data_IF_080129391679
#
_entry.id   IF_080129391679
#
_cell.length_a   1.000
_cell.length_b   1.000
_cell.length_c   1.000
_cell.angle_alpha   90.00
_cell.angle_beta   90.00
_cell.angle_gamma   90.00
#
_symmetry.space_group_name_H-M   'P 1'
#
loop_
_entity.id
_entity.type
_entity.pdbx_description
1 polymer ?
#
# COMPACT_ATOMS: atom_id res chain seq x y z
N UNK A 1 31.98 -9.22 8.38
CA UNK A 1 32.19 -8.90 10.02
C UNK A 1 30.73 -9.34 10.81
N UNK A 2 30.76 -10.01 12.00
CA UNK A 2 29.64 -10.39 12.97
C UNK A 2 29.07 -9.11 13.50
N UNK A 3 27.54 -9.34 13.29
CA UNK A 3 27.25 -8.14 14.42
C UNK A 3 27.58 -7.69 15.86
N UNK A 4 27.76 -9.00 16.29
CA UNK A 4 28.65 -8.72 18.01
C UNK A 4 29.94 -7.67 17.69
N UNK A 5 30.44 -7.41 16.60
CA UNK A 5 31.82 -7.20 16.49
C UNK A 5 31.53 -5.60 16.10
N UNK A 6 30.03 -5.11 15.46
CA UNK A 6 29.79 -3.90 15.35
C UNK A 6 29.70 -2.52 16.46
N UNK A 7 29.83 -3.09 17.39
CA UNK A 7 29.14 -2.09 18.61
C UNK A 7 27.60 -1.70 18.42
N UNK A 8 26.80 -2.41 17.06
CA UNK A 8 25.48 -2.34 17.38
C UNK A 8 24.82 -4.01 17.87
N UNK A 9 25.61 -4.32 18.95
CA UNK A 9 25.04 -5.38 19.28
C UNK A 9 23.69 -5.20 20.06
N UNK A 10 23.91 -6.49 20.46
CA UNK A 10 22.42 -7.08 21.32
C UNK A 10 22.24 -6.16 22.51
N UNK A 11 21.20 -5.56 22.70
CA UNK A 11 20.49 -5.28 23.83
C UNK A 11 19.75 -6.20 24.80
N UNK A 12 19.85 -6.29 26.39
CA UNK A 12 19.01 -7.08 26.84
C UNK A 12 17.57 -5.86 26.38
N UNK A 13 16.44 -7.08 26.15
CA UNK A 13 14.79 -6.27 26.02
C UNK A 13 13.93 -6.41 27.89
N UNK A 14 14.17 -5.72 28.04
CA UNK A 14 13.05 -6.01 29.50
C UNK A 14 11.68 -5.31 29.10
N UNK A 15 10.75 -5.34 29.60
CA UNK A 15 9.18 -5.46 29.82
C UNK A 15 8.60 -4.97 28.03
N UNK A 16 8.24 -5.74 27.14
CA UNK A 16 7.81 -5.47 26.02
C UNK A 16 6.45 -4.96 26.06
N UNK A 17 6.23 -4.41 24.79
CA UNK A 17 4.81 -3.58 24.44
C UNK A 17 3.81 -5.28 24.22
N UNK A 18 2.76 -5.35 25.16
CA UNK A 18 2.26 -6.87 24.73
C UNK A 18 1.28 -6.19 23.33
N UNK A 19 1.31 -5.26 22.78
CA UNK A 19 0.55 -5.13 21.51
C UNK A 19 1.40 -4.89 20.14
N UNK A 20 2.38 -4.47 20.31
CA UNK A 20 3.95 -4.25 19.65
C UNK A 20 5.19 -5.11 20.14
N UNK A 21 4.92 -6.33 20.06
CA UNK A 21 6.16 -7.05 20.45
C UNK A 21 7.67 -7.14 19.75
N UNK A 22 7.23 -7.66 18.81
CA UNK A 22 7.73 -7.80 17.79
C UNK A 22 8.73 -5.84 17.42
N UNK A 23 7.98 -5.50 17.43
CA UNK A 23 8.42 -3.70 16.87
C UNK A 23 9.30 -3.26 18.44
N UNK A 24 8.89 -3.53 19.20
CA UNK A 24 9.40 -3.20 20.43
C UNK A 24 10.50 -3.55 21.14
N UNK A 25 11.37 -4.87 20.92
CA UNK A 25 12.09 -5.48 20.38
C UNK A 25 13.26 -5.21 19.57
N UNK A 26 12.47 -4.49 18.29
CA UNK A 26 13.76 -3.85 17.46
C UNK A 26 13.56 -2.43 17.62
N UNK A 27 12.79 -1.47 18.52
CA UNK A 27 13.42 -0.29 19.30
C UNK A 27 14.55 -0.67 20.66
N UNK A 28 13.83 -1.47 21.62
CA UNK A 28 14.63 -1.92 22.77
C UNK A 28 16.28 -2.13 22.50
N UNK A 29 16.65 -2.85 21.17
CA UNK A 29 18.23 -3.54 20.82
C UNK A 29 18.26 -2.37 20.06
N UNK A 30 17.96 -1.71 18.95
CA UNK A 30 18.38 -0.32 18.58
C UNK A 30 18.39 -0.92 16.94
N UNK A 31 17.61 -2.34 16.42
CA UNK A 31 17.53 -2.72 15.26
C UNK A 31 16.51 -1.49 14.66
N UNK A 32 15.64 -0.68 15.50
CA UNK A 32 15.35 0.26 14.79
C UNK A 32 15.62 1.59 15.37
N UNK A 33 15.45 2.79 14.72
CA UNK A 33 15.85 3.90 15.26
C UNK A 33 14.94 4.78 14.44
N UNK A 34 14.29 5.15 15.83
CA UNK A 34 12.86 6.55 15.68
C UNK A 34 13.68 8.11 15.94
N UNK A 35 13.72 8.58 14.73
CA UNK A 35 14.24 10.10 14.34
C UNK A 35 12.80 11.12 14.27
N UNK A 36 11.98 10.66 14.70
CA UNK A 36 10.25 11.06 14.93
C UNK A 36 9.38 10.48 14.79
N UNK A 37 8.15 10.90 15.01
CA UNK A 37 6.82 10.31 14.93
C UNK A 37 6.41 9.85 13.73
N UNK A 38 6.57 8.60 13.46
CA UNK A 38 6.06 7.78 12.20
C UNK A 38 7.71 8.11 10.97
N UNK A 39 8.65 8.06 11.65
CA UNK A 39 10.02 8.10 10.89
C UNK A 39 11.25 7.38 11.67
N UNK A 40 11.63 6.34 10.83
CA UNK A 40 12.14 5.25 11.32
C UNK A 40 13.84 4.94 10.21
N UNK A 41 14.75 4.93 11.19
CA UNK A 41 16.09 3.89 10.47
C UNK A 41 15.82 2.59 10.77
N UNK A 42 15.66 1.92 9.46
CA UNK A 42 16.21 0.29 9.73
C UNK A 42 18.10 -0.04 9.90
N UNK A 43 17.90 -0.52 11.09
CA UNK A 43 19.40 -0.93 10.75
C UNK A 43 19.52 -2.67 10.33
N UNK A 44 20.67 -3.27 10.47
CA UNK A 44 20.99 -4.46 9.33
C UNK A 44 19.65 -5.31 9.41
N UNK A 45 19.10 -6.04 10.63
CA UNK A 45 18.24 -7.11 11.23
C UNK A 45 16.32 -6.57 9.95
N UNK A 46 15.88 -6.15 10.49
CA UNK A 46 14.98 -5.01 9.85
C UNK A 46 14.94 -4.89 8.31
N UNK A 47 16.17 -4.01 8.20
CA UNK A 47 17.07 -4.02 6.82
C UNK A 47 16.45 -5.55 5.61
N UNK A 48 16.87 -6.53 6.36
CA UNK A 48 17.34 -7.86 5.76
C UNK A 48 16.40 -8.63 6.06
N UNK A 49 15.19 -8.03 6.74
CA UNK A 49 13.61 -8.54 6.78
C UNK A 49 13.03 -8.18 5.48
N UNK A 50 12.97 -6.71 5.86
CA UNK A 50 12.37 -6.31 4.67
C UNK A 50 12.62 -6.53 3.06
N UNK A 51 13.97 -6.81 2.87
CA UNK A 51 14.70 -7.57 1.81
C UNK A 51 14.18 -8.84 1.19
N UNK A 52 13.85 -9.69 2.45
CA UNK A 52 13.35 -11.13 2.00
C UNK A 52 11.74 -10.65 1.70
N UNK A 53 10.98 -9.86 1.70
CA UNK A 53 9.68 -9.88 1.45
C UNK A 53 9.46 -9.07 0.51
N UNK A 54 10.14 -8.03 0.11
CA UNK A 54 10.75 -7.64 -0.83
C UNK A 54 10.77 -8.55 -2.14
N UNK A 55 11.79 -9.64 -1.80
CA UNK A 55 11.75 -10.45 -2.75
C UNK A 55 10.89 -11.43 -2.82
N UNK A 56 10.11 -12.02 -2.14
CA UNK A 56 8.86 -12.74 -2.37
C UNK A 56 8.28 -11.94 -3.25
N UNK A 57 7.76 -11.06 -2.61
CA UNK A 57 6.35 -9.70 -3.39
C UNK A 57 7.41 -9.57 -5.32
N UNK A 58 8.50 -9.73 -5.09
CA UNK A 58 9.17 -9.72 -6.83
C UNK A 58 8.98 -11.26 -7.35
N UNK A 59 9.14 -11.86 -7.02
CA UNK A 59 9.69 -13.43 -7.54
C UNK A 59 7.75 -13.66 -8.09
N UNK A 60 6.85 -13.14 -7.12
CA UNK A 60 5.73 -13.70 -7.28
C UNK A 60 5.18 -12.74 -8.66
N UNK A 61 5.42 -11.28 -8.64
CA UNK A 61 5.28 -10.61 -9.92
C UNK A 61 5.41 -10.61 -11.24
N UNK A 62 6.78 -10.98 -10.48
CA UNK A 62 7.53 -11.52 -12.21
C UNK A 62 7.02 -12.67 -12.70
N UNK A 63 6.58 -13.41 -12.12
CA UNK A 63 5.59 -14.67 -12.28
C UNK A 63 4.42 -14.73 -13.10
N UNK A 64 3.72 -13.41 -12.45
CA UNK A 64 2.13 -12.61 -12.97
C UNK A 64 3.00 -12.04 -14.49
N UNK A 65 4.20 -11.50 -14.66
CA UNK A 65 4.16 -10.73 -16.15
C UNK A 65 4.26 -9.66 -15.64
N UNK A 66 4.21 -9.05 -14.56
CA UNK A 66 4.72 -7.35 -14.24
C UNK A 66 6.57 -6.90 -14.86
N UNK A 67 6.07 -5.93 -14.63
CA UNK A 67 7.76 -5.14 -15.41
C UNK A 67 8.15 -4.38 -14.14
N UNK A 68 9.23 -4.75 -13.20
CA UNK A 68 10.01 -3.87 -12.37
C UNK A 68 10.40 -2.55 -13.17
N UNK A 69 10.40 -1.46 -12.25
CA UNK A 69 10.05 -0.21 -12.87
C UNK A 69 10.31 0.66 -11.69
N UNK A 70 11.26 1.91 -11.19
CA UNK A 70 11.34 3.03 -10.14
C UNK A 70 11.13 4.17 -10.88
N UNK A 71 10.11 4.83 -10.12
CA UNK A 71 9.59 6.48 -10.04
C UNK A 71 9.89 6.93 -9.06
N UNK A 72 10.43 8.10 -9.67
CA UNK A 72 10.94 9.13 -8.31
C UNK A 72 10.17 9.74 -7.38
N UNK A 73 10.58 9.87 -6.33
CA UNK A 73 9.78 9.97 -4.88
C UNK A 73 9.71 11.43 -5.22
N UNK A 74 10.32 11.97 -5.25
CA UNK A 74 9.86 13.88 -5.84
C UNK A 74 9.44 14.17 -6.35
N UNK A 75 8.01 14.74 -6.67
CA UNK A 75 7.78 14.52 -7.96
C UNK A 75 7.25 15.85 -8.52
N UNK A 76 7.43 16.34 -9.71
CA UNK A 76 6.51 18.07 -9.84
C UNK A 76 5.27 17.73 -9.67
N UNK A 77 4.29 18.75 -8.88
CA UNK A 77 2.98 19.40 -8.67
C UNK A 77 2.79 19.54 -9.65
N UNK A 78 3.28 19.74 -10.95
CA UNK A 78 1.99 19.85 -12.20
C UNK A 78 1.35 18.98 -12.63
N UNK A 79 2.57 17.27 -12.55
CA UNK A 79 1.59 16.04 -12.62
C UNK A 79 0.52 16.14 -11.78
N UNK A 80 0.31 16.56 -10.78
CA UNK A 80 -0.84 16.54 -9.56
C UNK A 80 -1.95 17.20 -10.20
N UNK A 81 -1.73 18.47 -10.57
CA UNK A 81 -1.86 19.67 -11.29
C UNK A 81 -3.17 18.85 -12.22
N UNK A 82 -2.66 18.49 -13.09
CA UNK A 82 -3.04 17.78 -14.65
C UNK A 82 -4.10 17.20 -14.06
N UNK A 83 -3.95 16.14 -13.29
CA UNK A 83 -4.91 14.86 -12.75
C UNK A 83 -6.19 15.51 -11.66
N UNK A 84 -5.63 16.72 -11.15
CA UNK A 84 -7.06 17.42 -10.69
C UNK A 84 -6.79 16.95 -8.86
N UNK A 85 -6.17 16.34 -8.47
CA UNK A 85 -5.70 15.78 -7.34
C UNK A 85 -4.70 16.39 -6.46
N UNK A 86 -4.12 17.48 -6.67
CA UNK A 86 -2.92 18.57 -5.96
C UNK A 86 -4.41 18.61 -5.13
N UNK A 87 -4.91 19.71 -5.50
CA UNK A 87 -5.72 20.55 -3.99
C UNK A 87 -6.34 19.78 -2.99
N UNK A 88 -7.11 18.81 -3.48
CA UNK A 88 -7.52 17.40 -2.76
C UNK A 88 -6.90 16.72 -1.78
N UNK A 89 -5.47 16.57 -2.30
CA UNK A 89 -4.08 15.46 -1.33
C UNK A 89 -3.69 16.59 -0.13
N UNK A 90 -3.51 18.35 -1.13
CA UNK A 90 -3.52 19.12 -0.05
C UNK A 90 -3.96 19.49 1.32
N UNK A 91 -5.35 19.51 0.93
CA UNK A 91 -6.50 20.10 1.67
C UNK A 91 -7.44 18.70 3.11
N UNK A 92 -6.98 17.36 2.16
CA UNK A 92 -6.86 16.45 3.06
C UNK A 92 -5.89 16.62 4.31
N UNK A 93 -4.63 17.05 3.87
CA UNK A 93 -3.79 17.14 4.59
C UNK A 93 -2.69 15.83 4.46
N UNK A 94 -3.01 15.06 3.20
CA UNK A 94 -2.13 13.92 3.07
C UNK A 94 -0.78 14.40 2.65
N UNK A 95 -0.67 15.29 1.49
CA UNK A 95 0.24 15.43 0.70
C UNK A 95 1.25 16.20 1.18
N UNK A 96 2.69 16.21 1.35
CA UNK A 96 3.34 16.95 1.60
C UNK A 96 4.23 17.67 0.23
N UNK A 97 4.46 18.65 0.12
CA UNK A 97 4.68 19.65 -0.97
C UNK A 97 6.10 20.43 -0.46
N UNK A 98 6.60 20.90 -1.17
CA UNK A 98 7.85 21.11 -1.61
C UNK A 98 8.17 22.63 -2.29
N UNK A 99 8.44 23.80 -1.95
CA UNK A 99 8.37 24.58 -2.94
C UNK A 99 10.14 25.39 -3.02
N UNK A 100 10.00 25.34 -4.15
CA UNK A 100 11.67 25.91 -4.62
C UNK A 100 11.71 26.82 -5.60
N UNK A 101 12.54 27.54 -5.58
CA UNK A 101 12.76 29.05 -6.92
C UNK A 101 12.60 28.10 -7.82
N UNK A 102 12.92 27.39 -8.31
CA UNK A 102 12.74 26.30 -9.96
C UNK A 102 11.16 25.90 -9.89
N UNK A 103 10.36 25.53 -8.71
CA UNK A 103 9.08 24.93 -9.21
C UNK A 103 8.41 23.95 -8.07
N UNK A 104 7.13 23.85 -7.79
CA UNK A 104 6.67 22.94 -6.92
C UNK A 104 7.02 21.46 -6.91
N UNK A 105 7.16 21.15 -5.84
CA UNK A 105 7.21 19.56 -5.63
C UNK A 105 6.91 18.93 -4.78
N UNK A 106 6.37 17.96 -5.04
CA UNK A 106 5.24 16.80 -3.93
C UNK A 106 6.29 15.75 -3.60
N UNK A 107 5.91 15.44 -2.37
CA UNK A 107 6.55 13.72 -1.71
C UNK A 107 5.73 13.06 -2.19
N UNK A 108 5.65 12.24 -2.96
CA UNK A 108 4.60 11.57 -3.72
C UNK A 108 3.98 10.06 -2.60
N UNK A 109 2.57 10.36 -1.75
CA UNK A 109 2.24 9.77 -0.90
C UNK A 109 1.49 8.54 -1.84
N UNK A 110 1.42 8.20 -3.47
CA UNK A 110 1.28 7.20 -4.06
C UNK A 110 1.93 7.84 -5.63
N UNK A 111 1.50 7.03 -6.76
CA UNK A 111 2.87 6.98 -8.07
C UNK A 111 1.72 7.26 -9.13
N UNK A 112 0.76 7.29 -9.13
CA UNK A 112 -0.54 7.35 -10.32
C UNK A 112 -0.27 8.29 -11.68
N UNK A 113 0.15 9.49 -11.03
CA UNK A 113 -0.17 10.62 -12.63
C UNK A 113 2.21 10.32 -12.67
N UNK A 114 2.53 10.15 -12.07
CA UNK A 114 4.23 9.36 -12.48
C UNK A 114 4.63 8.41 -13.12
N UNK A 115 3.31 7.04 -12.60
CA UNK A 115 3.47 5.81 -14.14
C UNK A 115 3.13 6.51 -15.40
N UNK A 116 1.44 7.11 -15.17
CA UNK A 116 1.06 7.49 -16.39
C UNK A 116 1.67 8.63 -17.30
N UNK A 117 2.46 9.32 -16.52
CA UNK A 117 3.37 9.98 -17.61
C UNK A 117 4.44 9.72 -17.94
N UNK A 118 4.76 8.51 -17.03
CA UNK A 118 6.02 7.40 -17.94
C UNK A 118 6.10 7.11 -19.02
N UNK A 119 4.63 6.11 -19.37
CA UNK A 119 4.18 5.66 -20.25
C UNK A 119 3.34 6.76 -21.32
N UNK A 120 3.58 8.02 -21.36
CA UNK A 120 2.86 9.02 -21.86
C UNK A 120 4.09 8.62 -23.11
N UNK A 121 3.72 8.49 -24.44
CA UNK A 121 4.62 8.50 -25.55
C UNK A 121 5.48 7.27 -25.39
N UNK A 122 5.38 6.29 -24.46
CA UNK A 122 5.83 4.57 -24.83
C UNK A 122 5.21 3.73 -25.22
N UNK A 123 3.97 4.12 -24.92
CA UNK A 123 2.64 2.96 -25.31
C UNK A 123 2.37 3.40 -26.72
N UNK A 124 2.84 3.31 -27.92
CA UNK A 124 2.62 4.18 -29.04
C UNK A 124 1.56 3.11 -30.41
N UNK A 125 1.29 1.79 -29.34
CA UNK A 125 0.30 0.91 -30.00
C UNK A 125 -0.36 0.19 -28.95
N UNK A 126 -1.68 -0.23 -29.74
CA UNK A 126 -2.63 -1.10 -28.62
C UNK A 126 -2.11 -2.65 -28.36
N UNK A 127 -0.92 -2.86 -29.24
CA UNK A 127 -0.21 -4.28 -29.47
C UNK A 127 0.90 -4.27 -28.36
N UNK A 128 1.11 -3.10 -27.73
CA UNK A 128 2.03 -2.90 -26.88
C UNK A 128 1.20 -3.43 -25.51
N UNK A 129 -0.19 -3.58 -24.86
CA UNK A 129 -1.43 -3.47 -24.33
C UNK A 129 -1.76 -4.78 -23.90
N UNK A 130 -2.17 -5.87 -22.86
CA UNK A 130 -2.21 -5.06 -21.59
C UNK A 130 -0.18 -4.98 -21.21
N UNK A 131 -0.37 -4.20 -20.18
CA UNK A 131 0.91 -4.32 -19.41
C UNK A 131 0.69 -3.52 -18.30
N UNK A 132 1.57 -4.53 -17.09
CA UNK A 132 1.50 -4.06 -15.73
C UNK A 132 2.75 -3.62 -15.43
N UNK A 133 3.30 -2.64 -14.80
CA UNK A 133 4.50 -1.76 -14.16
C UNK A 133 4.03 -1.99 -12.59
N UNK A 134 5.35 -2.28 -11.83
CA UNK A 134 5.54 -2.36 -10.22
C UNK A 134 6.82 -1.62 -10.20
N UNK A 135 6.64 -0.90 -8.86
CA UNK A 135 7.51 -0.92 -8.22
C UNK A 135 7.73 -1.08 -6.80
N UNK A 136 8.70 -1.36 -5.85
CA UNK A 136 9.01 -0.71 -4.64
C UNK A 136 9.40 0.47 -4.01
N UNK A 137 8.77 1.24 -3.28
CA UNK A 137 10.04 2.49 -3.25
C UNK A 137 8.74 2.95 -2.01
N UNK A 138 9.66 3.88 -1.54
CA UNK A 138 9.31 4.64 -0.11
C UNK A 138 8.72 5.62 -1.05
N UNK A 139 7.28 6.04 0.09
CA UNK A 139 6.18 6.85 -0.10
C UNK A 139 6.33 7.58 1.26
N UNK A 140 5.25 8.67 0.98
CA UNK A 140 5.30 10.21 2.04
C UNK A 140 3.43 10.32 2.44
N UNK A 141 3.31 9.84 3.30
CA UNK A 141 2.07 10.60 3.89
C UNK A 141 2.55 12.01 4.64
N UNK A 142 1.30 12.57 5.21
CA UNK A 142 1.27 13.83 6.30
C UNK A 142 0.84 12.84 7.42
N UNK A 143 0.94 11.33 7.73
CA UNK A 143 -0.09 10.76 8.80
C UNK A 143 -0.04 11.67 10.03
N UNK A 144 -1.24 12.03 10.36
CA UNK A 144 -1.82 12.67 11.72
C UNK A 144 -1.57 11.84 12.72
N UNK A 145 -2.29 10.49 12.36
CA UNK A 145 -2.43 9.21 13.55
C UNK A 145 -1.39 7.99 13.24
N UNK A 146 0.06 8.67 13.59
CA UNK A 146 1.35 7.37 13.47
C UNK A 146 0.12 6.60 14.60
N UNK A 147 0.82 4.92 13.91
CA UNK A 147 0.46 3.70 15.24
C UNK A 147 1.32 2.92 14.79
N UNK A 148 1.76 1.80 16.19
CA UNK A 148 1.87 0.74 15.76
C UNK A 148 3.61 0.67 15.24
N UNK A 149 4.17 2.11 15.54
CA UNK A 149 5.94 2.07 14.74
C UNK A 149 5.45 1.70 13.67
N UNK A 150 5.92 0.62 12.77
CA UNK A 150 6.18 0.63 11.50
C UNK A 150 4.42 0.32 10.68
N UNK A 151 3.95 0.19 11.46
CA UNK A 151 2.17 -0.35 11.02
C UNK A 151 1.37 0.46 10.52
N UNK A 152 1.96 2.17 11.14
CA UNK A 152 1.18 3.14 9.73
C UNK A 152 2.12 4.68 10.67
N UNK A 153 2.92 4.84 9.48
CA UNK A 153 4.14 5.99 9.33
C UNK A 153 4.34 7.29 8.59
N UNK A 154 4.70 8.20 8.46
CA UNK A 154 4.62 9.12 7.59
C UNK A 154 6.06 8.48 6.71
N UNK A 155 6.64 7.89 6.92
CA UNK A 155 7.43 7.63 5.62
C UNK A 155 7.60 5.75 5.61
N UNK A 156 7.27 5.36 4.46
CA UNK A 156 7.61 3.49 4.48
C UNK A 156 7.67 2.87 3.25
N UNK A 157 7.82 2.06 2.95
CA UNK A 157 7.71 1.00 1.66
C UNK A 157 7.02 0.90 1.28
N UNK A 158 6.00 0.96 -0.10
CA UNK A 158 4.96 0.40 -0.95
C UNK A 158 5.57 -0.34 -2.12
N UNK A 159 4.40 -1.27 -2.36
CA UNK A 159 4.70 -1.81 -3.35
C UNK A 159 3.53 -1.80 -4.23
N UNK A 160 3.69 -0.63 -5.34
CA UNK A 160 2.84 -0.50 -5.80
C UNK A 160 2.52 -0.89 -7.42
N UNK A 161 1.40 -1.18 -7.94
CA UNK A 161 1.21 -1.84 -9.32
C UNK A 161 -0.11 -1.29 -10.12
N UNK A 162 0.88 -0.79 -11.41
CA UNK A 162 -0.27 -0.11 -12.38
C UNK A 162 -0.45 -0.89 -13.68
N UNK A 163 -1.78 -0.69 -13.88
CA UNK A 163 -1.92 -1.55 -15.18
C UNK A 163 -2.54 -0.73 -16.26
N UNK A 164 -2.14 -1.05 -17.45
CA UNK A 164 -2.31 -0.02 -18.56
C UNK A 164 -3.18 -1.27 -19.62
N UNK A 165 -4.37 -0.99 -19.89
CA UNK A 165 -5.26 -1.89 -20.60
C UNK A 165 -5.96 -1.95 -21.73
N UNK A 166 -6.37 -2.27 -22.83
CA UNK A 166 -7.02 -1.91 -24.26
C UNK A 166 -8.53 -1.02 -23.52
N UNK A 167 -9.31 -2.09 -22.81
CA UNK A 167 -10.70 -1.47 -22.30
C UNK A 167 -10.90 -2.28 -20.77
N UNK A 168 -12.02 -2.04 -20.52
CA UNK A 168 -12.19 -2.24 -19.21
C UNK A 168 -12.91 -3.52 -18.97
N UNK A 169 -12.80 -4.40 -20.16
CA UNK A 169 -13.10 -6.02 -19.84
C UNK A 169 -11.86 -6.70 -19.74
N UNK A 170 -10.76 -6.23 -20.70
CA UNK A 170 -9.28 -6.51 -20.06
C UNK A 170 -9.00 -5.73 -19.11
N UNK A 171 -8.91 -4.69 -18.26
CA UNK A 171 -9.01 -4.02 -16.99
C UNK A 171 -8.93 -5.14 -16.01
N UNK A 172 -10.51 -5.69 -16.32
CA UNK A 172 -11.29 -5.99 -15.26
C UNK A 172 -10.54 -7.78 -15.20
N UNK A 173 -9.43 -8.35 -16.29
CA UNK A 173 -9.00 -9.76 -16.11
C UNK A 173 -7.80 -9.56 -15.83
N UNK A 174 -6.84 -8.60 -15.75
CA UNK A 174 -5.47 -8.09 -15.17
C UNK A 174 -5.62 -7.84 -13.98
N UNK A 175 -6.98 -6.84 -13.57
CA UNK A 175 -7.23 -6.84 -12.26
C UNK A 175 -7.45 -8.33 -10.55
N UNK A 176 -8.28 -9.04 -11.49
CA UNK A 176 -8.38 -10.53 -11.38
C UNK A 176 -7.02 -11.63 -11.14
N UNK A 177 -5.51 -11.07 -12.20
CA UNK A 177 -4.81 -11.94 -12.20
C UNK A 177 -4.03 -11.17 -10.93
N UNK A 178 -3.70 -10.11 -10.58
CA UNK A 178 -3.19 -9.15 -9.12
C UNK A 178 -3.54 -9.77 -8.15
N UNK A 179 -5.00 -9.83 -8.47
CA UNK A 179 -5.44 -10.26 -7.12
C UNK A 179 -5.33 -11.98 -6.40
N UNK A 180 -4.95 -12.88 -7.67
CA UNK A 180 -4.31 -14.13 -7.49
C UNK A 180 -2.93 -13.49 -7.06
N UNK A 181 -2.03 -12.67 -7.44
CA UNK A 181 -0.79 -12.63 -7.14
C UNK A 181 -0.79 -12.55 -5.60
N UNK A 182 -1.13 -11.40 -5.67
CA UNK A 182 -1.63 -11.24 -3.79
C UNK A 182 -1.76 -11.92 -3.04
N UNK A 183 -2.54 -13.21 -2.97
CA UNK A 183 -3.19 -13.95 -2.46
C UNK A 183 -2.05 -14.98 -2.91
N UNK A 184 -1.50 -14.95 -3.25
CA UNK A 184 -0.10 -15.91 -3.86
C UNK A 184 0.99 -15.58 -2.77
N UNK A 185 1.21 -14.01 -2.92
CA UNK A 185 2.30 -13.46 -1.46
C UNK A 185 1.97 -13.92 -0.51
N UNK A 186 0.95 -13.83 0.28
CA UNK A 186 0.11 -13.50 1.42
C UNK A 186 0.36 -15.21 1.79
N UNK A 187 0.47 -16.31 1.26
CA UNK A 187 0.17 -17.57 0.98
C UNK A 187 1.61 -17.94 1.58
N UNK A 188 2.80 -17.40 0.56
CA UNK A 188 4.32 -17.33 0.69
C UNK A 188 4.55 -17.16 2.01
N UNK A 189 4.44 -15.94 2.31
CA UNK A 189 4.35 -14.69 3.76
C UNK A 189 3.55 -16.02 4.89
N UNK A 190 2.94 -16.86 4.66
CA UNK A 190 2.60 -17.28 5.80
C UNK A 190 1.30 -16.95 6.50
N UNK A 191 0.43 -15.39 5.67
CA UNK A 191 -0.06 -14.73 6.18
C UNK A 191 -1.74 -15.32 5.62
N UNK A 192 -3.01 -15.60 6.64
CA UNK A 192 -3.97 -15.91 6.04
C UNK A 192 -5.24 -14.88 5.29
N UNK A 193 -4.03 -13.49 4.78
CA UNK A 193 -5.28 -12.54 4.63
C UNK A 193 -6.23 -12.85 3.41
N UNK A 194 -7.99 -12.13 3.96
CA UNK A 194 -8.88 -12.26 3.00
C UNK A 194 -9.25 -11.28 2.71
N UNK A 195 -9.57 -11.37 0.77
CA UNK A 195 -9.87 -9.87 0.35
C UNK A 195 -10.96 -9.50 0.79
N UNK A 196 -11.42 -8.20 1.14
CA UNK A 196 -12.68 -7.59 1.64
C UNK A 196 -13.08 -5.88 0.83
N UNK A 197 -14.44 -6.16 0.97
CA UNK A 197 -14.87 -5.16 0.03
C UNK A 197 -14.51 -3.88 0.80
N UNK A 198 -14.05 -2.97 0.12
CA UNK A 198 -13.45 -1.54 0.41
C UNK A 198 -13.96 -0.72 -0.07
N UNK A 199 -14.23 0.84 0.69
CA UNK A 199 -14.46 1.92 -0.22
C UNK A 199 -12.99 2.31 -0.72
N UNK A 200 -13.09 2.93 -1.81
CA UNK A 200 -11.98 4.04 -2.79
C UNK A 200 -11.53 5.32 -2.25
N UNK A 201 -12.18 5.51 -1.31
CA UNK A 201 -11.88 6.78 -0.81
C UNK A 201 -11.23 8.32 -1.51
N UNK A 202 -9.97 8.61 -1.17
CA UNK A 202 -10.11 9.85 -2.06
C UNK A 202 -9.03 9.27 -3.75
N UNK A 203 -8.47 8.22 -3.49
CA UNK A 203 -8.13 8.00 -4.71
C UNK A 203 -9.11 7.42 -5.67
N UNK A 204 -10.40 7.25 -5.53
CA UNK A 204 -11.64 7.18 -6.40
C UNK A 204 -11.55 5.98 -7.27
N UNK A 205 -12.41 5.56 -7.76
CA UNK A 205 -12.50 4.13 -8.62
C UNK A 205 -13.88 4.03 -8.41
N UNK A 206 -13.96 2.21 -9.24
CA UNK A 206 -15.76 1.66 -9.10
C UNK A 206 -15.54 0.59 -8.02
N UNK A 207 -14.49 0.22 -7.87
CA UNK A 207 -14.03 -1.42 -6.93
C UNK A 207 -13.04 -1.28 -6.64
N UNK A 208 -12.87 -1.39 -5.25
CA UNK A 208 -11.82 -1.12 -4.23
C UNK A 208 -12.35 -2.79 -3.26
N UNK A 209 -10.92 -3.86 -3.11
CA UNK A 209 -10.61 -4.73 -2.15
C UNK A 209 -9.72 -4.17 -1.13
N UNK A 210 -9.37 -4.97 -0.27
CA UNK A 210 -8.69 -4.75 0.78
C UNK A 210 -7.91 -5.75 1.22
N UNK A 211 -6.68 -6.54 1.40
CA UNK A 211 -6.22 -8.01 1.86
C UNK A 211 -6.21 -7.82 3.63
N UNK A 212 -7.39 -8.53 4.31
CA UNK A 212 -7.22 -8.11 5.54
C UNK A 212 -6.98 -9.35 6.60
N UNK A 213 -5.59 -9.17 7.47
CA UNK A 213 -5.96 -9.97 8.21
C UNK A 213 -6.65 -9.87 9.73
N UNK A 214 -7.07 -10.98 10.18
CA UNK A 214 -7.85 -10.90 11.56
C UNK A 214 -6.44 -11.02 12.86
N UNK A 215 -6.75 -9.46 13.42
CA UNK A 215 -5.58 -9.68 14.67
C UNK A 215 -6.15 -8.70 15.75
N UNK A 216 -6.04 -9.39 17.00
CA UNK A 216 -6.37 -8.31 18.02
C UNK A 216 -5.96 -7.51 18.53
N UNK A 217 -5.25 -6.66 17.56
CA UNK A 217 -4.61 -5.27 17.45
C UNK A 217 -4.83 -4.31 15.72
N UNK A 218 -6.30 -5.30 15.70
CA UNK A 218 -7.00 -5.05 14.28
C UNK A 218 -7.61 -3.31 14.30
N UNK A 219 -7.66 -2.29 13.48
CA UNK A 219 -8.16 -1.39 13.91
C UNK A 219 -9.80 -1.21 13.11
N UNK A 220 -9.89 -2.03 12.06
CA UNK A 220 -10.67 -2.04 11.58
C UNK A 220 -12.31 -3.54 11.55
N UNK A 221 -13.46 -3.23 11.65
CA UNK A 221 -14.33 -4.11 11.61
C UNK A 221 -14.71 -4.71 10.08
N UNK A 222 -14.82 -5.89 10.37
CA UNK A 222 -15.19 -6.63 8.75
C UNK A 222 -16.33 -7.31 9.13
N UNK A 223 -17.13 -7.22 7.98
CA UNK A 223 -18.76 -7.93 8.26
C UNK A 223 -18.50 -8.97 7.23
N UNK A 224 -19.43 -9.89 7.50
CA UNK A 224 -19.40 -11.00 6.80
C UNK A 224 -21.19 -11.51 6.01
N UNK A 225 -21.28 -11.32 5.11
CA UNK A 225 -22.73 -11.60 4.55
C UNK A 225 -22.76 -13.03 4.72
N UNK A 226 -23.37 -13.86 5.26
CA UNK A 226 -23.66 -15.26 5.67
C UNK A 226 -24.25 -15.99 4.67
N UNK A 227 -24.61 -15.37 3.49
CA UNK A 227 -25.52 -16.15 2.31
C UNK A 227 -24.42 -16.44 1.27
N UNK A 228 -23.37 -15.08 0.86
CA UNK A 228 -22.08 -15.16 0.22
C UNK A 228 -21.23 -15.31 0.35
N UNK A 229 -20.85 -15.22 1.57
CA UNK A 229 -19.58 -15.15 2.07
C UNK A 229 -18.76 -14.12 1.80
N UNK A 230 -19.27 -12.78 1.17
CA UNK A 230 -18.70 -11.83 0.73
C UNK A 230 -18.61 -11.55 2.14
N UNK A 231 -17.32 -10.53 2.58
CA UNK A 231 -16.34 -9.52 3.69
C UNK A 231 -16.59 -8.60 2.97
N UNK A 232 -16.56 -6.97 3.96
CA UNK A 232 -16.83 -6.05 3.96
C UNK A 232 -16.79 -4.65 4.46
N UNK A 233 -15.38 -3.99 4.50
CA UNK A 233 -15.15 -2.95 5.55
C UNK A 233 -16.35 -2.59 6.14
N UNK A 234 -16.44 -2.30 7.32
CA UNK A 234 -17.12 -1.61 8.18
C UNK A 234 -18.31 0.03 7.50
N UNK A 235 -16.84 0.48 6.63
CA UNK A 235 -16.22 2.12 6.31
C UNK A 235 -17.33 2.35 5.48
N UNK A 236 -17.81 1.01 4.74
CA UNK A 236 -18.56 0.97 3.62
C UNK A 236 -20.05 1.73 3.72
N UNK A 237 -20.73 1.34 5.17
CA UNK A 237 -21.97 1.73 5.65
C UNK A 237 -22.29 2.94 5.67
N UNK A 238 -21.20 3.79 5.93
CA UNK A 238 -20.73 5.24 5.51
C UNK A 238 -21.22 5.83 4.35
N UNK A 239 -21.63 5.34 3.41
CA UNK A 239 -21.59 5.35 2.20
C UNK A 239 -23.55 6.00 1.79
N UNK A 240 -23.77 6.75 1.23
CA UNK A 240 -25.19 7.27 1.46
C UNK A 240 -25.73 6.28 0.48
N UNK A 241 -25.51 5.62 -0.58
CA UNK A 241 -25.09 4.08 -1.94
C UNK A 241 -24.47 3.26 -0.76
N UNK A 242 -24.59 2.79 0.36
CA UNK A 242 -23.49 1.60 0.66
C UNK A 242 -24.72 0.00 -0.13
N UNK A 243 -26.05 -0.43 0.31
CA UNK A 243 -26.99 -0.88 -0.06
C UNK A 243 -26.69 -1.60 -1.60
N UNK A 244 -27.09 -0.10 -2.50
CA UNK A 244 -26.57 -0.46 -3.93
C UNK A 244 -25.46 -1.19 -4.41
N UNK A 245 -24.29 0.31 -3.52
CA UNK A 245 -23.18 -0.03 -4.14
C UNK A 245 -22.46 -2.10 -3.37
N UNK A 246 -22.80 -2.46 -2.52
CA UNK A 246 -22.67 -3.97 -1.91
C UNK A 246 -23.40 -4.91 -2.62
N UNK A 247 -24.39 -4.63 -3.24
CA UNK A 247 -25.27 -5.62 -4.03
C UNK A 247 -24.86 -5.59 -5.14
N UNK A 248 -24.30 -4.56 -6.32
CA UNK A 248 -24.62 -4.38 -7.58
C UNK A 248 -22.68 -4.72 -7.95
N UNK A 249 -21.57 -4.41 -6.70
CA UNK A 249 -20.28 -4.57 -6.75
C UNK A 249 -19.89 -6.12 -6.74
N UNK A 250 -20.21 -6.28 -5.37
CA UNK A 250 -20.31 -7.37 -4.57
C UNK A 250 -21.02 -8.44 -4.12
N UNK A 251 -21.87 -8.14 -4.97
CA UNK A 251 -23.58 -9.23 -4.86
C UNK A 251 -24.10 -9.78 -3.42
N UNK A 252 -23.81 -8.49 -2.72
CA UNK A 252 -24.43 -8.52 -0.96
C UNK A 252 -26.20 -8.56 -1.03
N UNK A 253 -26.20 -9.68 -0.24
CA UNK A 253 -28.01 -9.90 -0.58
C UNK A 253 -29.00 -9.41 0.65
N UNK A 254 -28.16 -9.50 1.65
CA UNK A 254 -28.87 -9.29 2.80
C UNK A 254 -27.81 -8.57 4.33
N UNK A 255 -28.36 -7.32 4.69
CA UNK A 255 -27.35 -6.46 6.04
C UNK A 255 -27.88 -6.95 6.86
N UNK A 256 -29.03 -7.87 7.13
CA UNK A 256 -29.98 -7.54 8.65
C UNK A 256 -29.00 -9.13 9.64
N UNK A 257 -28.04 -10.06 9.05
CA UNK A 257 -27.24 -11.18 9.41
C UNK A 257 -25.84 -10.77 10.18
#
# INVERSE_FOLDING_TARGET
>A
MRLSQTGLGTIRVNNLDKSYPAQDILLQTNQLVQYGTGIYAYNNVPLKLRENVESVIKGVLDKYGCIEILLPTLQPAKLWEESGRLSKYIEEGVMLSVKTDKGDFVMAPTAEEAVTDFVRGRISSYKNLPVTLYQIGEKYRNEIRTRGYLLRGKTFPMMDAYSFDLNAEECAKTYKKIRKAYLEIFEILGLNAKPVAADSGAMGGNLSEEFMLESPIGEDTILVDKATGVAFNTEILEREDADEYLKEKYGVQDKEN
#
